data_IF_034291564550
#
_entry.id   IF_034291564550
#
_cell.length_a   1.000
_cell.length_b   1.000
_cell.length_c   1.000
_cell.angle_alpha   90.00
_cell.angle_beta   90.00
_cell.angle_gamma   90.00
#
_symmetry.space_group_name_H-M   'P 1'
#
loop_
_entity.id
_entity.type
_entity.pdbx_description
1 polymer ?
#
# COMPACT_ATOMS: atom_id res chain seq x y z
N UNK A 1 -14.96 -10.53 14.38
CA UNK A 1 -14.05 -9.13 14.07
C UNK A 1 -15.78 -8.70 13.65
N UNK A 2 -15.62 -7.24 14.52
CA UNK A 2 -17.54 -6.40 13.80
C UNK A 2 -16.76 -5.47 12.93
N UNK A 3 -17.68 -5.15 11.75
CA UNK A 3 -17.58 -4.30 10.91
C UNK A 3 -16.79 -2.91 11.53
N UNK A 4 -17.61 -2.25 12.62
CA UNK A 4 -16.94 -1.63 13.49
C UNK A 4 -15.71 -1.26 13.62
N UNK A 5 -15.06 -2.38 13.93
CA UNK A 5 -13.87 -2.46 14.73
C UNK A 5 -12.46 -2.46 13.61
N UNK A 6 -13.10 -2.72 12.21
CA UNK A 6 -12.59 -2.57 10.93
C UNK A 6 -11.96 -1.24 10.43
N UNK A 7 -13.50 -0.78 10.26
CA UNK A 7 -13.43 0.61 9.81
C UNK A 7 -13.09 1.44 10.87
N UNK A 8 -12.71 1.43 12.16
CA UNK A 8 -11.81 2.20 12.74
C UNK A 8 -10.78 2.17 12.38
N UNK A 9 -9.98 0.79 11.85
CA UNK A 9 -8.60 0.64 11.59
C UNK A 9 -8.09 1.02 10.05
N UNK A 10 -9.16 1.66 9.83
CA UNK A 10 -8.72 2.74 8.27
C UNK A 10 -7.79 4.09 8.36
N UNK A 11 -6.86 4.25 7.62
CA UNK A 11 -6.03 5.25 7.88
C UNK A 11 -6.61 6.49 8.18
N UNK A 12 -7.63 6.81 7.34
CA UNK A 12 -8.14 8.67 7.28
C UNK A 12 -9.39 8.22 8.57
N UNK A 13 -9.24 6.96 9.58
CA UNK A 13 -10.49 7.67 10.86
C UNK A 13 -9.47 7.67 12.01
N UNK A 14 -7.82 6.86 12.27
CA UNK A 14 -7.36 6.83 13.16
C UNK A 14 -6.12 8.35 13.01
N UNK A 15 -5.49 8.74 11.76
CA UNK A 15 -4.94 9.32 11.34
C UNK A 15 -4.73 10.63 12.02
N UNK A 16 -5.78 11.22 12.20
CA UNK A 16 -6.20 12.71 12.81
C UNK A 16 -5.97 12.83 14.08
N UNK A 17 -6.17 11.84 14.49
CA UNK A 17 -6.34 12.07 16.35
C UNK A 17 -4.78 11.61 16.56
N UNK A 18 -3.98 10.48 15.83
CA UNK A 18 -2.64 10.37 16.09
C UNK A 18 -1.50 11.31 15.25
N UNK A 19 -1.68 12.30 14.78
CA UNK A 19 -0.75 12.78 13.66
C UNK A 19 0.36 13.06 14.07
N UNK A 20 0.68 13.43 15.13
CA UNK A 20 1.64 14.12 16.30
C UNK A 20 2.24 12.81 16.10
N UNK A 21 1.92 11.62 16.73
CA UNK A 21 2.65 10.75 16.89
C UNK A 21 3.22 9.30 16.01
N UNK A 22 2.57 9.95 14.38
CA UNK A 22 2.69 8.84 13.79
C UNK A 22 3.64 9.50 12.69
N UNK A 23 3.65 8.67 11.26
CA UNK A 23 4.60 9.41 10.33
C UNK A 23 3.62 10.24 9.43
N UNK A 24 3.99 11.79 9.09
CA UNK A 24 3.37 12.36 8.03
C UNK A 24 2.81 11.53 6.78
N UNK A 25 1.25 12.08 7.41
CA UNK A 25 0.71 10.98 5.96
C UNK A 25 -0.32 12.84 5.24
N UNK A 26 -0.56 12.51 4.11
CA UNK A 26 -1.35 12.72 2.87
C UNK A 26 -2.36 11.45 2.28
N UNK A 27 -3.79 12.37 2.86
CA UNK A 27 -4.82 11.61 2.59
C UNK A 27 -5.72 11.58 0.96
N UNK A 28 -5.79 11.25 0.21
CA UNK A 28 -6.13 11.72 -0.75
C UNK A 28 -7.50 10.60 -0.88
N UNK A 29 -8.94 10.88 -1.61
CA UNK A 29 -10.11 10.31 -1.49
C UNK A 29 -9.90 9.66 -3.36
N UNK A 30 -10.03 8.34 -3.69
CA UNK A 30 -9.93 7.68 -4.54
C UNK A 30 -10.80 7.96 -5.67
N UNK A 31 -11.15 8.18 -6.85
CA UNK A 31 -12.10 7.96 -7.80
C UNK A 31 -12.96 6.87 -7.94
N UNK A 32 -13.55 6.78 -8.16
CA UNK A 32 -14.26 5.42 -8.47
C UNK A 32 -13.86 4.78 -9.82
N UNK A 33 -12.91 5.54 -10.61
CA UNK A 33 -12.51 5.18 -12.16
C UNK A 33 -11.22 4.29 -11.62
N UNK A 34 -10.99 5.14 -10.73
CA UNK A 34 -9.25 4.52 -10.49
C UNK A 34 -9.08 3.10 -9.32
N UNK A 35 -10.26 2.96 -8.76
CA UNK A 35 -10.73 1.79 -8.17
C UNK A 35 -11.21 0.54 -9.00
N UNK A 36 -11.71 0.69 -9.96
CA UNK A 36 -12.38 -0.19 -11.01
C UNK A 36 -10.84 -0.05 -11.71
N UNK A 37 -9.98 0.41 -12.03
CA UNK A 37 -8.68 0.33 -12.72
C UNK A 37 -8.04 -0.25 -10.99
N UNK A 38 -7.99 -0.69 -10.55
CA UNK A 38 -7.07 -0.84 -9.43
C UNK A 38 -7.54 -2.62 -9.27
N UNK A 39 -9.03 -3.40 -9.66
CA UNK A 39 -9.42 -4.47 -9.52
C UNK A 39 -9.48 -4.95 -10.62
N UNK A 40 -9.14 -4.25 -11.81
CA UNK A 40 -8.99 -5.09 -13.06
C UNK A 40 -9.75 -4.88 -14.22
N UNK A 41 -11.12 -3.98 -13.64
CA UNK A 41 -12.16 -3.56 -14.40
C UNK A 41 -11.94 -2.69 -15.05
N UNK A 42 -12.64 -2.36 -16.48
CA UNK A 42 -12.76 -1.04 -16.98
C UNK A 42 -12.99 -0.13 -16.30
N UNK A 43 -11.88 1.07 -16.14
CA UNK A 43 -11.85 2.33 -15.69
C UNK A 43 -13.21 3.19 -15.68
N UNK A 44 -13.85 3.44 -16.99
CA UNK A 44 -15.15 4.41 -17.31
C UNK A 44 -15.56 3.39 -18.34
N UNK A 45 -17.03 2.21 -17.88
CA UNK A 45 -17.84 1.31 -18.42
C UNK A 45 -18.54 2.57 -18.96
N UNK A 46 -18.68 2.12 -20.31
CA UNK A 46 -19.86 2.46 -21.27
C UNK A 46 -20.95 1.44 -20.79
N UNK A 47 -22.52 2.62 -20.18
CA UNK A 47 -23.54 1.63 -19.67
C UNK A 47 -24.11 0.85 -21.19
N UNK A 48 -23.65 0.98 -22.02
CA UNK A 48 -24.08 -0.38 -22.98
C UNK A 48 -23.44 -0.96 -23.88
N UNK A 49 -22.17 -1.09 -22.81
CA UNK A 49 -21.78 -2.22 -23.19
C UNK A 49 -21.44 -2.63 -21.93
N UNK A 50 -21.23 -4.10 -22.09
CA UNK A 50 -21.21 -4.99 -20.97
C UNK A 50 -19.67 -5.22 -20.58
N UNK A 51 -20.11 -5.64 -18.99
CA UNK A 51 -18.51 -5.86 -18.45
C UNK A 51 -17.21 -6.30 -19.51
N UNK A 52 -16.44 -5.94 -19.51
CA UNK A 52 -15.23 -6.52 -20.39
C UNK A 52 -14.37 -7.34 -19.93
N UNK A 53 -14.75 -8.69 -18.84
CA UNK A 53 -14.34 -9.28 -18.23
C UNK A 53 -12.60 -8.74 -17.11
N UNK A 54 -11.88 -9.33 -16.89
CA UNK A 54 -10.50 -8.92 -16.18
C UNK A 54 -9.82 -8.36 -17.12
N UNK A 55 -9.32 -7.21 -17.55
CA UNK A 55 -8.58 -6.38 -18.19
C UNK A 55 -6.78 -6.68 -18.23
N UNK A 56 -6.24 -6.97 -19.03
CA UNK A 56 -4.57 -6.79 -18.76
C UNK A 56 -4.03 -5.92 -17.97
N UNK A 57 -3.10 -6.24 -17.34
CA UNK A 57 -1.96 -5.43 -16.46
C UNK A 57 -1.50 -4.20 -17.44
N UNK A 58 -2.07 -2.58 -17.67
CA UNK A 58 -1.29 -1.48 -18.15
C UNK A 58 -1.38 -0.43 -17.62
N UNK A 59 -0.29 0.14 -17.03
CA UNK A 59 0.14 1.43 -16.47
C UNK A 59 -1.00 2.03 -17.30
N UNK A 60 -1.27 3.53 -16.51
CA UNK A 60 -2.38 4.81 -16.59
C UNK A 60 -0.95 5.77 -17.52
N UNK A 61 -1.80 6.25 -18.55
CA UNK A 61 -1.50 7.18 -19.84
C UNK A 61 -0.73 8.32 -18.62
N UNK A 62 0.16 8.73 -18.61
CA UNK A 62 0.67 9.46 -17.37
C UNK A 62 0.46 11.20 -18.52
N UNK A 63 -0.54 12.21 -17.60
CA UNK A 63 -0.85 13.57 -18.53
C UNK A 63 0.20 14.49 -18.35
N UNK A 64 1.34 14.13 -17.86
CA UNK A 64 2.48 15.10 -17.08
C UNK A 64 3.41 14.98 -18.34
N UNK A 65 3.77 14.45 -19.52
CA UNK A 65 4.34 13.93 -20.71
C UNK A 65 5.67 13.38 -19.93
N UNK A 66 5.88 12.81 -18.44
CA UNK A 66 6.78 12.10 -18.43
C UNK A 66 6.71 10.23 -18.55
N UNK A 67 7.84 9.91 -18.81
CA UNK A 67 7.86 8.29 -19.24
C UNK A 67 7.61 7.90 -17.61
N UNK A 68 7.25 6.80 -17.82
CA UNK A 68 6.89 5.96 -16.36
C UNK A 68 8.37 5.52 -15.60
N UNK A 69 9.03 4.91 -16.78
CA UNK A 69 10.12 4.83 -16.09
C UNK A 69 11.40 5.36 -17.38
N UNK A 70 12.67 5.54 -16.69
CA UNK A 70 13.63 5.96 -17.74
C UNK A 70 13.71 4.28 -18.69
N UNK A 71 14.14 4.85 -20.10
CA UNK A 71 14.51 3.54 -20.84
C UNK A 71 15.38 3.20 -20.44
N UNK A 72 15.84 1.48 -20.24
CA UNK A 72 16.69 0.81 -19.61
C UNK A 72 18.41 1.75 -20.81
N UNK A 73 18.95 2.57 -19.86
CA UNK A 73 20.29 3.22 -20.84
C UNK A 73 21.21 2.10 -20.52
N UNK A 74 21.51 1.08 -21.07
CA UNK A 74 22.40 0.00 -21.50
C UNK A 74 22.50 -1.36 -22.19
N UNK A 75 23.12 -1.19 -22.91
CA UNK A 75 23.18 -2.27 -23.84
C UNK A 75 23.74 -3.55 -22.47
N UNK A 76 23.15 -3.74 -21.67
CA UNK A 76 23.64 -5.00 -21.07
C UNK A 76 22.98 -6.02 -22.30
N UNK A 77 24.80 -7.32 -22.45
CA UNK A 77 24.11 -8.40 -23.52
C UNK A 77 23.20 -9.29 -22.47
N UNK A 78 22.15 -9.19 -22.75
CA UNK A 78 21.31 -10.32 -22.01
C UNK A 78 21.97 -11.41 -21.37
N UNK A 79 22.01 -12.13 -20.71
CA UNK A 79 23.32 -13.40 -19.74
C UNK A 79 22.03 -14.57 -20.10
N UNK A 80 21.16 -14.43 -20.61
CA UNK A 80 20.01 -15.09 -21.09
C UNK A 80 19.90 -15.72 -22.22
N UNK A 81 20.78 -14.64 -23.37
CA UNK A 81 20.50 -14.39 -24.88
C UNK A 81 21.90 -15.36 -25.46
N UNK A 82 23.07 -15.72 -24.15
CA UNK A 82 24.32 -16.84 -24.59
C UNK A 82 23.91 -18.37 -24.65
N UNK A 83 22.45 -18.61 -24.35
CA UNK A 83 21.97 -20.10 -24.20
C UNK A 83 21.35 -20.23 -25.91
N UNK A 84 20.67 -19.06 -26.19
CA UNK A 84 20.02 -19.72 -27.17
C UNK A 84 20.29 -19.41 -28.66
N UNK A 85 21.77 -19.90 -29.07
CA UNK A 85 22.31 -19.63 -30.43
C UNK A 85 22.10 -20.44 -31.33
N UNK A 86 20.49 -20.85 -31.37
CA UNK A 86 20.05 -21.90 -32.26
C UNK A 86 19.06 -21.37 -33.10
N UNK A 87 18.33 -19.82 -32.74
CA UNK A 87 17.21 -19.31 -33.58
C UNK A 87 17.91 -17.67 -33.49
N UNK A 88 17.64 -17.44 -35.07
CA UNK A 88 17.74 -16.24 -36.06
C UNK A 88 16.23 -16.22 -36.38
N UNK A 89 15.80 -15.38 -35.48
CA UNK A 89 14.45 -14.11 -35.68
C UNK A 89 14.83 -13.25 -34.88
N UNK A 90 14.60 -12.12 -35.66
CA UNK A 90 14.81 -10.46 -35.09
C UNK A 90 13.72 -9.85 -34.25
N UNK A 91 13.36 -10.27 -32.91
CA UNK A 91 12.43 -10.14 -32.04
C UNK A 91 12.55 -8.37 -32.12
N UNK A 92 13.42 -7.30 -32.91
CA UNK A 92 13.07 -6.08 -33.11
C UNK A 92 12.43 -5.76 -34.61
N UNK A 93 11.07 -6.32 -34.97
CA UNK A 93 10.67 -6.07 -35.49
C UNK A 93 10.11 -4.13 -35.53
N UNK A 94 10.43 -3.40 -36.34
CA UNK A 94 9.96 -2.46 -36.47
C UNK A 94 8.63 -2.54 -37.12
N UNK A 95 7.64 -2.90 -36.66
CA UNK A 95 6.21 -2.79 -36.87
C UNK A 95 5.31 -1.69 -37.21
N UNK A 96 5.71 -1.13 -38.41
CA UNK A 96 4.20 -0.38 -39.52
C UNK A 96 3.56 -1.58 -39.48
N UNK A 97 2.64 -2.10 -38.75
CA UNK A 97 1.60 -2.72 -38.98
C UNK A 97 0.37 -2.13 -38.22
N UNK A 98 -0.23 -1.50 -39.19
CA UNK A 98 -1.55 -1.26 -39.32
C UNK A 98 -2.40 -2.65 -39.03
N UNK A 99 -2.64 -2.98 -37.94
CA UNK A 99 -3.54 -4.06 -37.44
C UNK A 99 -4.60 -3.13 -36.50
N UNK A 100 -5.69 -2.78 -36.78
CA UNK A 100 -6.86 -1.64 -35.97
C UNK A 100 -7.13 -3.00 -34.85
N UNK A 101 -6.65 -4.40 -34.22
CA UNK A 101 -7.22 -4.38 -32.69
C UNK A 101 -7.89 -3.07 -32.34
N UNK A 102 -8.24 -3.01 -31.77
CA UNK A 102 -8.97 -2.19 -30.92
C UNK A 102 -8.37 -2.66 -29.56
N UNK A 103 -7.43 -2.01 -29.41
CA UNK A 103 -6.49 -1.95 -27.96
C UNK A 103 -7.03 -1.09 -27.30
N UNK A 104 -7.77 -1.47 -25.87
CA UNK A 104 -8.28 -0.74 -25.24
C UNK A 104 -7.08 0.18 -24.43
N UNK A 105 -7.28 1.50 -25.08
CA UNK A 105 -6.51 3.09 -24.25
C UNK A 105 -6.19 2.86 -22.78
N UNK A 106 -4.79 2.88 -22.60
CA UNK A 106 -4.92 3.07 -21.31
C UNK A 106 -5.65 4.13 -20.57
N UNK A 107 -6.04 4.11 -19.38
CA UNK A 107 -7.12 4.97 -18.71
C UNK A 107 -5.83 6.02 -18.24
N UNK A 108 -6.23 7.52 -18.19
CA UNK A 108 -5.82 8.64 -17.87
C UNK A 108 -6.55 9.09 -16.08
N UNK A 109 -5.69 9.56 -15.08
CA UNK A 109 -6.12 10.12 -13.87
C UNK A 109 -5.60 11.32 -13.85
N UNK A 110 -5.85 12.55 -14.32
CA UNK A 110 -4.80 14.20 -14.58
C UNK A 110 -5.11 14.51 -13.06
N UNK A 111 -6.71 14.42 -12.60
CA UNK A 111 -6.82 15.18 -11.39
C UNK A 111 -6.08 14.59 -9.95
N UNK A 112 -6.03 12.98 -10.43
CA UNK A 112 -4.74 11.65 -9.06
C UNK A 112 -3.60 12.21 -9.54
N UNK A 113 -2.88 12.23 -10.44
CA UNK A 113 -1.92 11.96 -10.97
C UNK A 113 -0.98 13.02 -10.12
N UNK A 114 -1.78 14.74 -10.69
CA UNK A 114 -1.70 15.85 -10.36
C UNK A 114 -1.60 15.94 -8.36
N UNK A 115 -2.94 15.55 -7.61
CA UNK A 115 -2.23 15.47 -6.48
C UNK A 115 -1.97 14.15 -5.69
N UNK A 116 -1.41 13.33 -6.29
CA UNK A 116 -0.71 11.83 -5.84
C UNK A 116 1.01 12.69 -5.52
N UNK A 117 1.49 13.14 -7.16
CA UNK A 117 2.83 14.09 -7.30
C UNK A 117 2.97 15.50 -6.39
N UNK A 118 2.25 16.59 -6.29
CA UNK A 118 1.99 17.40 -4.98
C UNK A 118 2.35 16.70 -3.62
N UNK A 119 1.61 15.71 -3.24
CA UNK A 119 1.71 15.21 -1.76
C UNK A 119 3.51 14.36 -1.51
N UNK A 120 3.54 13.59 -3.35
CA UNK A 120 4.79 13.10 -2.39
C UNK A 120 6.25 14.34 -2.33
N UNK A 121 5.79 15.32 -3.27
CA UNK A 121 6.61 16.60 -3.22
C UNK A 121 6.39 17.11 -1.76
N UNK A 122 5.41 17.17 -1.17
CA UNK A 122 5.40 17.73 0.17
C UNK A 122 5.76 16.81 1.09
N UNK A 123 5.73 15.65 0.83
CA UNK A 123 6.41 14.50 1.73
C UNK A 123 7.90 14.68 1.46
N UNK A 124 8.55 15.42 0.79
CA UNK A 124 9.91 15.47 0.71
C UNK A 124 10.44 14.35 -0.22
N UNK A 125 9.96 14.37 -1.66
CA UNK A 125 10.18 13.41 -2.82
C UNK A 125 10.17 12.46 -2.96
N UNK A 126 9.64 11.64 -1.89
CA UNK A 126 9.17 10.20 -1.79
C UNK A 126 8.23 9.43 -0.50
N UNK A 127 6.98 8.62 -1.12
CA UNK A 127 6.37 8.20 -0.32
C UNK A 127 6.10 6.64 -0.70
N UNK A 128 5.15 6.10 0.77
CA UNK A 128 4.85 5.11 1.06
C UNK A 128 3.57 4.76 0.10
N UNK A 129 3.00 4.26 -0.27
CA UNK A 129 1.70 4.04 -0.77
C UNK A 129 0.82 3.40 0.00
N UNK A 130 -0.56 3.45 0.79
CA UNK A 130 -1.57 2.44 1.52
C UNK A 130 -3.00 2.59 0.95
N UNK A 131 -3.94 1.69 0.88
CA UNK A 131 -5.19 2.01 0.97
C UNK A 131 -5.70 2.49 2.23
N UNK A 132 -7.00 1.81 2.60
CA UNK A 132 -7.69 2.51 3.83
C UNK A 132 -7.03 1.12 4.38
N UNK A 133 -6.14 0.12 4.43
CA UNK A 133 -5.63 -0.55 5.88
C UNK A 133 -4.36 -0.74 4.96
N UNK A 134 -4.75 -1.86 3.81
CA UNK A 134 -3.26 -2.37 3.13
C UNK A 134 -2.23 -1.51 2.67
N UNK A 135 -1.01 -2.01 2.71
CA UNK A 135 -0.19 -1.62 2.07
C UNK A 135 0.65 -2.28 1.38
N UNK A 136 1.07 -2.07 -0.49
CA UNK A 136 1.19 -3.29 -1.45
C UNK A 136 2.81 -3.69 -0.56
N UNK A 137 2.96 -4.01 0.42
CA UNK A 137 4.59 -4.93 0.34
C UNK A 137 4.58 -5.92 -0.09
N UNK A 138 3.71 -6.45 -0.57
CA UNK A 138 3.72 -7.92 -1.66
C UNK A 138 4.07 -7.62 -2.99
N UNK A 139 4.12 -6.32 -3.22
CA UNK A 139 4.44 -6.24 -4.91
C UNK A 139 5.55 -5.40 -5.30
N UNK A 140 6.49 -5.25 -3.89
CA UNK A 140 7.74 -4.87 -4.22
C UNK A 140 8.67 -5.48 -5.39
N UNK A 141 8.11 -6.66 -5.69
CA UNK A 141 8.73 -7.37 -7.42
C UNK A 141 8.71 -6.24 -8.24
N UNK A 142 7.39 -5.48 -8.34
CA UNK A 142 7.41 -4.42 -9.34
C UNK A 142 8.52 -3.26 -9.53
N UNK A 143 8.72 -2.73 -8.52
CA UNK A 143 9.55 -2.03 -8.15
C UNK A 143 11.29 -2.12 -8.30
N UNK A 144 11.79 -1.34 -9.47
CA UNK A 144 13.52 -1.56 -9.45
C UNK A 144 14.34 -1.69 -8.34
N UNK A 145 13.77 -1.20 -7.20
CA UNK A 145 14.69 -1.08 -6.17
C UNK A 145 14.16 -1.78 -4.92
N UNK A 146 12.91 -2.40 -5.31
CA UNK A 146 12.42 -3.91 -4.43
C UNK A 146 12.23 -3.36 -3.22
N UNK A 147 11.64 -1.71 -3.56
CA UNK A 147 10.87 -1.16 -2.37
C UNK A 147 9.27 -0.76 -2.39
N UNK A 148 8.82 -0.52 -2.04
CA UNK A 148 7.62 0.25 -1.83
C UNK A 148 7.59 1.55 -1.60
N UNK A 149 8.78 2.56 -2.41
CA UNK A 149 9.09 3.55 -2.31
C UNK A 149 8.35 3.77 -3.75
N UNK A 150 7.68 4.88 -3.69
CA UNK A 150 7.16 5.80 -4.97
C UNK A 150 7.79 7.46 -5.08
N UNK A 151 8.04 7.94 -5.96
CA UNK A 151 8.67 9.24 -6.37
C UNK A 151 7.22 9.81 -7.05
N UNK A 152 6.67 9.30 -7.75
CA UNK A 152 5.66 9.50 -8.59
C UNK A 152 4.11 8.70 -8.61
N UNK A 153 3.28 9.32 -9.50
CA UNK A 153 2.37 8.60 -9.18
C UNK A 153 2.03 7.43 -10.22
N UNK A 154 2.92 7.22 -11.11
CA UNK A 154 2.94 6.07 -12.22
C UNK A 154 3.85 4.63 -11.19
N UNK A 155 4.45 5.38 -10.43
CA UNK A 155 5.09 3.93 -8.89
C UNK A 155 3.88 3.55 -8.57
N UNK A 156 3.28 4.38 -8.01
CA UNK A 156 2.44 4.36 -6.62
C UNK A 156 1.19 3.48 -7.64
N UNK A 157 0.63 3.58 -9.23
CA UNK A 157 -0.49 2.80 -9.47
C UNK A 157 0.11 1.65 -9.99
N UNK A 158 1.08 1.68 -9.75
CA UNK A 158 2.12 -0.18 -10.79
C UNK A 158 1.82 -0.57 -9.56
N UNK A 159 2.15 -0.09 -7.82
CA UNK A 159 2.43 -1.00 -7.26
C UNK A 159 1.37 -1.25 -6.29
N UNK A 160 0.03 -0.69 -6.55
CA UNK A 160 -1.39 -0.73 -6.08
C UNK A 160 -1.91 -1.92 -7.06
N UNK A 161 -2.09 -1.67 -8.17
CA UNK A 161 -2.30 -2.52 -9.41
C UNK A 161 -1.74 -4.14 -8.91
N UNK A 162 -0.55 -4.28 -8.77
CA UNK A 162 0.13 -5.21 -8.56
C UNK A 162 0.16 -6.16 -6.94
N UNK A 163 -0.62 -5.17 -6.06
CA UNK A 163 -0.53 -5.96 -4.83
C UNK A 163 -1.74 -6.80 -4.62
N UNK A 164 -1.90 -7.68 -3.98
CA UNK A 164 -2.86 -8.71 -3.96
C UNK A 164 -3.25 -8.10 -2.25
N UNK A 165 -2.16 -7.55 -1.60
CA UNK A 165 -3.33 -6.66 -0.56
C UNK A 165 -4.03 -5.96 -0.65
N UNK A 166 -3.72 -5.24 -2.01
CA UNK A 166 -4.44 -4.24 -2.64
C UNK A 166 -5.57 -4.81 -2.88
N UNK A 167 -6.00 -5.82 -3.69
CA UNK A 167 -7.07 -6.57 -4.32
C UNK A 167 -7.89 -6.75 -3.02
N UNK A 168 -7.55 -7.53 -1.72
CA UNK A 168 -8.30 -7.80 -0.95
C UNK A 168 -8.69 -6.68 -0.15
N UNK A 169 -8.12 -5.98 -0.09
CA UNK A 169 -8.97 -4.08 0.85
C UNK A 169 -10.12 -3.65 -0.44
N UNK A 170 -9.87 -4.20 -1.84
CA UNK A 170 -11.21 -4.22 -2.39
C UNK A 170 -11.85 -4.68 -2.46
N UNK A 171 -11.84 -5.97 -2.34
CA UNK A 171 -12.87 -6.95 -2.23
C UNK A 171 -13.27 -6.95 -1.35
N UNK A 172 -12.88 -6.57 0.33
CA UNK A 172 -13.78 -6.95 1.53
C UNK A 172 -14.79 -6.05 1.60
N UNK A 173 -15.39 -5.00 1.06
CA UNK A 173 -16.51 -4.80 1.15
C UNK A 173 -17.71 -5.27 0.08
N UNK A 174 -16.76 -5.82 -1.57
CA UNK A 174 -17.79 -6.78 -2.27
C UNK A 174 -18.80 -7.52 -1.59
N UNK A 175 -18.18 -7.95 -0.19
CA UNK A 175 -18.99 -8.96 -0.04
C UNK A 175 -20.16 -8.80 0.95
N UNK A 176 -20.43 -7.21 0.87
CA UNK A 176 -21.40 -6.30 1.90
C UNK A 176 -22.50 -6.16 0.90
N UNK A 177 -22.53 -5.96 -0.10
CA UNK A 177 -23.04 -5.01 -1.64
C UNK A 177 -23.65 -6.06 -2.49
N UNK A 178 -24.53 -5.78 -2.48
CA UNK A 178 -25.58 -6.56 -3.47
C UNK A 178 -25.28 -5.62 -4.63
N UNK A 179 -24.87 -4.98 -4.89
CA UNK A 179 -24.58 -3.76 -6.25
C UNK A 179 -23.22 -3.62 -6.32
N UNK A 180 -22.83 -4.06 -7.77
CA UNK A 180 -21.24 -4.56 -8.67
C UNK A 180 -20.95 -2.99 -8.84
N UNK A 181 -21.76 -2.12 -8.89
CA UNK A 181 -21.33 -0.89 -9.23
C UNK A 181 -21.18 0.50 -7.84
N UNK A 182 -21.08 -0.39 -6.51
CA UNK A 182 -21.24 1.20 -5.45
C UNK A 182 -19.54 1.23 -4.92
N UNK A 183 -18.51 1.31 -5.44
CA UNK A 183 -17.31 1.40 -5.06
C UNK A 183 -16.86 2.86 -4.55
N UNK A 184 -18.00 3.65 -4.61
CA UNK A 184 -18.38 4.84 -4.45
C UNK A 184 -20.21 5.50 -3.90
N UNK A 185 -20.56 4.53 -3.13
CA UNK A 185 -22.15 4.90 -2.62
C UNK A 185 -21.61 5.80 -1.18
N UNK A 186 -23.33 6.59 -1.12
CA UNK A 186 -23.49 7.52 -0.19
C UNK A 186 -22.57 7.16 1.26
N UNK A 187 -22.43 6.40 1.53
CA UNK A 187 -21.42 6.06 2.72
C UNK A 187 -20.08 5.50 2.74
N UNK A 188 -19.45 5.30 2.19
CA UNK A 188 -18.05 4.78 2.30
C UNK A 188 -17.18 5.13 1.44
N UNK A 189 -15.91 5.14 1.57
CA UNK A 189 -15.08 5.90 0.59
C UNK A 189 -13.42 5.27 0.55
N UNK A 190 -13.11 4.96 -0.51
CA UNK A 190 -11.94 4.41 -0.43
C UNK A 190 -10.48 5.68 -0.13
N UNK A 191 -9.59 5.76 0.21
CA UNK A 191 -8.49 6.75 0.19
C UNK A 191 -7.39 6.04 -0.13
N UNK A 192 -6.44 7.17 -0.73
CA UNK A 192 -5.10 6.93 -0.91
C UNK A 192 -4.14 7.18 0.08
N UNK A 193 -3.31 6.81 1.14
CA UNK A 193 -2.75 7.29 2.05
C UNK A 193 -1.35 7.07 1.61
N UNK A 194 -0.28 8.43 1.61
CA UNK A 194 1.00 8.64 0.73
C UNK A 194 1.81 8.91 2.15
N UNK A 195 2.53 7.54 2.69
CA UNK A 195 2.93 8.22 4.48
C UNK A 195 4.86 8.36 3.91
N UNK A 196 5.21 9.63 4.25
CA UNK A 196 6.29 9.62 4.21
C UNK A 196 7.37 8.86 4.32
N UNK A 197 8.24 8.93 3.13
CA UNK A 197 9.29 7.56 2.61
C UNK A 197 10.36 7.98 3.86
N UNK A 198 10.82 7.01 4.76
CA UNK A 198 12.09 7.05 5.54
C UNK A 198 13.34 5.76 4.99
N UNK A 199 14.48 6.16 4.25
CA UNK A 199 15.46 5.45 3.88
C UNK A 199 15.70 4.50 5.00
N UNK A 200 16.27 5.20 6.67
CA UNK A 200 16.28 4.54 7.51
C UNK A 200 15.63 4.04 8.50
N UNK A 201 14.63 3.06 8.30
CA UNK A 201 13.86 2.19 9.05
C UNK A 201 14.29 1.28 9.39
N UNK A 202 14.57 0.57 10.22
CA UNK A 202 15.20 -0.87 10.56
C UNK A 202 14.18 -1.60 11.05
N UNK A 203 13.68 -2.60 10.00
CA UNK A 203 12.74 -3.50 10.61
C UNK A 203 13.09 -3.93 12.12
N UNK A 204 14.32 -3.98 12.50
CA UNK A 204 14.01 -4.46 13.89
C UNK A 204 13.64 -3.69 14.85
N UNK A 205 13.30 -2.53 14.57
CA UNK A 205 12.73 -1.79 15.58
C UNK A 205 11.49 -1.49 15.17
N UNK A 206 10.33 -2.63 14.54
CA UNK A 206 9.16 -2.61 14.11
C UNK A 206 8.61 -4.02 15.29
N UNK A 207 7.52 -3.47 16.05
CA UNK A 207 6.63 -4.03 17.05
C UNK A 207 4.97 -4.47 16.88
N UNK A 208 4.14 -5.69 16.83
CA UNK A 208 3.03 -5.34 16.65
C UNK A 208 2.68 -5.31 18.33
N UNK A 209 1.77 -4.73 18.74
CA UNK A 209 1.22 -4.55 20.27
C UNK A 209 -0.21 -4.97 20.12
N UNK A 210 -0.61 -6.20 21.03
CA UNK A 210 -1.96 -6.95 21.46
C UNK A 210 -2.89 -6.24 22.06
N UNK A 211 -3.63 -5.65 22.08
CA UNK A 211 -4.58 -5.05 23.11
C UNK A 211 -5.87 -5.76 23.16
N UNK A 212 -6.49 -6.28 24.47
CA UNK A 212 -7.55 -6.77 24.78
C UNK A 212 -8.59 -6.61 25.64
N UNK A 213 -9.65 -6.33 25.91
CA UNK A 213 -9.96 -5.51 26.52
C UNK A 213 -9.58 -4.37 26.91
N UNK A 214 -9.14 -3.51 26.25
CA UNK A 214 -8.17 -2.24 26.32
C UNK A 214 -6.84 -2.34 27.59
N UNK A 215 -6.88 -3.20 27.33
CA UNK A 215 -5.15 -3.77 28.58
C UNK A 215 -4.12 -4.43 27.13
N UNK A 216 -3.27 -3.74 27.63
CA UNK A 216 -1.96 -4.50 26.44
C UNK A 216 -1.00 -5.45 27.15
N UNK A 217 -1.53 -6.43 26.39
CA UNK A 217 -1.48 -7.92 26.54
C UNK A 217 -0.38 -8.90 25.71
N UNK A 218 0.33 -8.30 25.04
CA UNK A 218 1.66 -8.62 24.48
C UNK A 218 1.69 -7.44 23.19
N UNK A 219 3.50 -7.89 23.00
CA UNK A 219 4.07 -7.08 22.43
C UNK A 219 5.30 -8.04 21.84
N UNK A 220 5.50 -7.85 20.33
CA UNK A 220 6.10 -8.99 19.72
C UNK A 220 6.81 -8.07 18.33
N UNK A 221 7.92 -8.83 18.01
CA UNK A 221 8.58 -8.38 17.01
C UNK A 221 7.65 -8.23 15.61
N UNK A 222 7.64 -7.05 14.84
CA UNK A 222 6.78 -6.96 13.77
C UNK A 222 7.12 -8.24 12.45
N UNK A 223 8.81 -8.18 12.62
CA UNK A 223 8.96 -9.25 11.67
C UNK A 223 9.70 -10.74 11.99
N UNK A 224 8.68 -11.45 11.94
CA UNK A 224 9.35 -12.65 12.54
C UNK A 224 9.86 -13.79 11.67
N UNK A 225 10.27 -13.62 10.49
CA UNK A 225 11.50 -14.37 9.89
C UNK A 225 12.99 -13.44 9.91
N UNK A 226 13.49 -13.08 10.87
CA UNK A 226 14.44 -12.22 11.01
C UNK A 226 14.97 -12.77 12.48
N UNK A 227 16.21 -12.80 12.79
CA UNK A 227 17.00 -12.85 14.10
C UNK A 227 17.59 -11.75 14.01
N UNK A 228 17.34 -10.37 14.43
CA UNK A 228 18.14 -9.66 14.79
C UNK A 228 19.50 -9.76 16.37
N UNK A 229 20.86 -9.46 16.18
CA UNK A 229 21.59 -9.82 17.20
C UNK A 229 21.68 -8.71 18.13
N UNK A 230 20.62 -7.34 17.45
CA UNK A 230 20.65 -5.96 18.47
C UNK A 230 19.61 -6.13 19.62
N UNK A 231 18.54 -6.95 19.21
CA UNK A 231 17.35 -7.59 19.95
C UNK A 231 17.18 -7.89 21.42
N UNK A 232 18.17 -8.92 21.60
CA UNK A 232 18.45 -9.44 23.37
C UNK A 232 18.52 -8.45 24.38
N UNK A 233 17.81 -7.96 25.18
CA UNK A 233 18.27 -7.52 26.15
C UNK A 233 17.14 -5.98 25.79
N UNK A 234 16.87 -5.90 24.66
CA UNK A 234 15.81 -4.55 24.30
C UNK A 234 14.16 -4.60 25.09
N UNK A 235 13.95 -6.13 25.12
CA UNK A 235 13.10 -5.98 26.36
C UNK A 235 12.96 -4.61 27.40
N UNK A 236 13.84 -5.07 28.00
CA UNK A 236 13.73 -4.15 29.37
C UNK A 236 13.98 -2.70 28.84
N UNK A 237 14.52 -2.68 27.70
CA UNK A 237 14.62 -1.00 27.44
C UNK A 237 13.28 -0.36 26.74
N UNK A 238 12.69 -1.19 26.15
CA UNK A 238 11.73 -0.85 25.24
C UNK A 238 10.58 -1.15 25.64
N UNK A 239 10.10 -2.39 26.13
CA UNK A 239 8.84 -2.85 26.72
C UNK A 239 7.65 -1.65 27.61
N UNK A 240 9.16 -0.86 28.39
CA UNK A 240 8.53 0.27 29.46
C UNK A 240 8.36 1.46 28.39
N UNK A 241 8.92 1.81 27.24
CA UNK A 241 8.81 2.72 26.26
C UNK A 241 7.66 2.35 25.11
N UNK A 242 6.79 1.52 25.23
CA UNK A 242 5.63 1.02 24.43
C UNK A 242 4.78 1.44 25.34
N UNK A 243 5.15 0.47 26.63
CA UNK A 243 3.56 0.79 27.53
C UNK A 243 3.52 1.99 28.10
N UNK A 244 4.51 2.87 28.34
CA UNK A 244 4.05 4.53 28.23
C UNK A 244 3.46 4.79 27.49
N UNK A 245 4.09 4.48 26.24
CA UNK A 245 3.03 5.19 24.81
C UNK A 245 1.66 4.99 24.75
N UNK A 246 1.46 3.50 25.26
CA UNK A 246 -0.21 3.04 25.05
C UNK A 246 -1.11 3.60 26.34
N UNK A 247 -0.13 3.39 27.42
CA UNK A 247 -1.09 4.60 28.23
C UNK A 247 -1.45 6.01 28.13
N UNK A 248 -0.21 6.54 27.86
CA UNK A 248 -0.68 8.31 27.43
C UNK A 248 -1.23 8.85 26.39
N UNK A 249 -1.21 7.95 25.01
CA UNK A 249 -1.45 7.97 23.83
C UNK A 249 -2.56 7.38 22.88
N UNK A 250 -2.20 5.86 22.93
CA UNK A 250 -3.35 5.16 22.66
C UNK A 250 -4.36 4.64 23.00
N UNK A 251 -4.39 4.29 24.83
CA UNK A 251 -5.19 3.33 25.31
C UNK A 251 -6.49 5.14 25.05
N UNK A 252 -6.31 6.33 25.62
CA UNK A 252 -7.23 7.21 25.97
C UNK A 252 -7.89 7.31 24.54
N UNK A 253 -7.76 6.97 23.22
CA UNK A 253 -8.52 8.44 22.03
C UNK A 253 -8.56 7.00 21.38
N UNK A 254 -8.21 5.50 20.99
CA UNK A 254 -8.65 4.69 20.33
C UNK A 254 -10.14 3.71 20.88
N UNK A 255 -11.30 3.87 20.40
CA UNK A 255 -12.13 3.22 21.13
C UNK A 255 -12.38 1.75 20.93
N UNK A 256 -11.72 0.90 20.18
CA UNK A 256 -11.96 -0.31 20.02
C UNK A 256 -11.38 -1.17 21.60
N UNK A 257 -12.14 -1.98 22.27
CA UNK A 257 -11.57 -2.43 23.24
C UNK A 257 -10.56 -3.64 22.58
N UNK A 258 -10.69 -4.21 21.80
CA UNK A 258 -9.61 -5.24 21.09
C UNK A 258 -9.09 -5.08 19.92
N UNK A 259 -7.86 -5.21 19.67
CA UNK A 259 -7.46 -4.79 18.28
C UNK A 259 -5.31 -4.87 18.88
N UNK A 260 -5.10 -4.70 17.52
CA UNK A 260 -3.62 -4.47 17.51
C UNK A 260 -3.01 -3.34 17.26
N UNK A 261 -2.01 -2.74 17.07
CA UNK A 261 -1.45 -1.58 16.85
C UNK A 261 0.07 -2.21 16.52
N UNK A 262 0.42 -1.02 15.40
CA UNK A 262 2.29 -1.45 15.05
C UNK A 262 2.95 0.04 15.23
N UNK A 263 4.04 -0.33 16.03
CA UNK A 263 5.12 1.17 16.38
C UNK A 263 6.23 0.64 15.92
N UNK A 264 7.07 1.61 15.89
CA UNK A 264 8.56 2.17 15.58
C UNK A 264 9.28 2.88 16.67
N UNK A 265 9.88 1.99 17.31
CA UNK A 265 10.80 2.91 17.91
C UNK A 265 12.34 3.20 17.80
N UNK A 266 12.60 4.79 18.05
CA UNK A 266 13.66 5.41 17.46
C UNK A 266 14.38 5.01 18.25
N UNK A 267 15.88 5.46 17.68
CA UNK A 267 17.25 4.95 18.34
C UNK A 267 17.61 5.95 19.74
N UNK A 268 16.62 7.10 19.49
CA UNK A 268 16.44 7.97 20.72
C UNK A 268 15.36 7.96 21.29
N UNK A 269 14.67 6.91 21.73
CA UNK A 269 14.05 5.99 22.06
C UNK A 269 12.60 6.53 22.11
N UNK A 270 12.23 7.53 21.14
CA UNK A 270 10.76 7.99 21.15
C UNK A 270 10.00 7.23 20.13
N UNK A 271 9.00 7.00 20.79
CA UNK A 271 8.23 5.52 20.00
C UNK A 271 7.49 6.70 19.06
N UNK A 272 6.87 5.68 17.31
CA UNK A 272 6.20 6.18 16.69
C UNK A 272 4.88 5.05 16.30
N UNK A 273 3.99 5.45 16.50
CA UNK A 273 2.46 4.80 15.47
C UNK A 273 2.80 4.09 13.98
N UNK A 274 2.90 2.91 13.94
CA UNK A 274 2.85 2.63 12.21
C UNK A 274 1.48 2.56 11.99
N UNK A 275 0.72 1.74 12.46
CA UNK A 275 -0.69 1.14 11.99
C UNK A 275 -1.50 0.45 13.30
N UNK A 276 -3.02 0.43 12.92
CA UNK A 276 -3.99 -0.14 13.73
C UNK A 276 -4.44 -1.33 12.69
N UNK A 277 -4.77 -2.08 13.46
CA UNK A 277 -5.33 -3.59 12.87
C UNK A 277 -6.28 -4.07 13.57
N UNK A 278 -7.86 -4.73 13.40
CA UNK A 278 -8.47 -5.36 13.89
C UNK A 278 -7.88 -6.59 14.90
N UNK A 279 -8.51 -6.95 16.00
CA UNK A 279 -7.92 -8.05 16.79
C UNK A 279 -8.86 -9.83 16.20
N UNK A 280 -7.94 -10.15 15.61
CA UNK A 280 -7.90 -11.65 14.69
C UNK A 280 -8.48 -11.08 13.17
N UNK A 281 -9.34 -11.85 12.11
CA UNK A 281 -9.27 -11.85 10.89
C UNK A 281 -8.38 -12.17 10.19
N UNK A 282 -8.03 -11.17 9.56
CA UNK A 282 -6.50 -11.41 8.85
C UNK A 282 -5.35 -10.67 9.11
N UNK A 283 -5.73 -10.20 10.60
CA UNK A 283 -4.27 -9.67 11.86
C UNK A 283 -3.12 -10.65 11.53
N UNK A 284 -2.21 -11.05 11.21
CA UNK A 284 -1.22 -12.06 11.77
C UNK A 284 -0.70 -11.97 13.09
N UNK A 285 -0.82 -13.13 14.09
CA UNK A 285 -0.53 -13.16 15.34
C UNK A 285 0.88 -12.91 15.78
N UNK A 286 1.92 -12.78 14.10
CA UNK A 286 3.36 -13.36 14.22
C UNK A 286 3.59 -14.36 15.76
N UNK A 287 4.25 -13.83 16.71
CA UNK A 287 5.15 -14.56 17.60
C UNK A 287 4.05 -15.63 18.35
N UNK A 288 2.86 -15.05 18.44
CA UNK A 288 1.71 -15.38 19.62
C UNK A 288 0.63 -16.69 18.56
N UNK A 289 0.07 -17.24 19.57
CA UNK A 289 -0.71 -18.26 19.33
C UNK A 289 -2.19 -18.22 19.73
#
# INVERSE_FOLDING_TARGET
MLLEELLRCQIQEWYPAFRRHTVPTAIIPLPAAFLRYLAGRTAYPDPDEGDQGPLPFVLPTLTSGRAPFPPLQGHFPDPVSLLDRDNTDPLFGDSDSDDEGEGLLPPAFPELEAAVDAAIADLGGAALPKLNWSAPKDAVFMAADGTVRCTCFAEVAMLLRASDCVAHDLDAEQESSDDDETWVDDGFQYYLALRKWYPGLRPESEFRCFVRGRKLVGVSQRDPSAYYPSLPGWSAEVQPKIEDFFEEFIEPQFASENYTFDVYVRADGRVKLIDFNPWGGYTLPLLFT
#
